data_IF_809347212919
#
_entry.id   IF_809347212919
#
_cell.length_a   1.000
_cell.length_b   1.000
_cell.length_c   1.000
_cell.angle_alpha   90.00
_cell.angle_beta   90.00
_cell.angle_gamma   90.00
#
_symmetry.space_group_name_H-M   'P 1'
#
loop_
_entity.id
_entity.type
_entity.pdbx_description
1 polymer ?
#
# COMPACT_ATOMS: atom_id res chain seq x y z
N UNK A 1 12.39 -32.57 -9.26
CA UNK A 1 12.79 -31.50 -9.89
C UNK A 1 11.99 -30.26 -9.20
N UNK A 2 13.09 -28.91 -8.84
CA UNK A 2 12.52 -28.03 -7.79
C UNK A 2 11.76 -27.24 -8.19
N UNK A 3 10.46 -27.23 -7.98
CA UNK A 3 9.25 -26.25 -8.00
C UNK A 3 8.71 -26.23 -6.74
N UNK A 4 9.45 -25.91 -5.69
CA UNK A 4 8.65 -25.30 -5.04
C UNK A 4 7.91 -23.92 -5.60
N UNK A 5 6.76 -23.92 -6.29
CA UNK A 5 6.11 -23.09 -6.80
C UNK A 5 6.52 -21.88 -5.50
N UNK A 6 7.27 -20.62 -5.84
CA UNK A 6 6.62 -19.50 -5.21
C UNK A 6 5.25 -18.84 -4.94
N UNK A 7 5.21 -19.23 -3.91
CA UNK A 7 3.23 -18.90 -4.18
C UNK A 7 3.34 -17.16 -4.54
N UNK A 8 2.92 -16.64 -4.75
CA UNK A 8 3.01 -15.24 -4.84
C UNK A 8 2.04 -14.66 -3.84
N UNK A 9 2.53 -13.33 -3.01
CA UNK A 9 1.98 -13.38 -1.70
C UNK A 9 0.57 -12.19 -1.77
N UNK A 10 -0.05 -11.74 -1.62
CA UNK A 10 -1.28 -10.89 -1.53
C UNK A 10 -1.02 -10.00 -2.07
N UNK A 11 0.05 -9.12 -1.47
CA UNK A 11 0.29 -7.92 -1.97
C UNK A 11 0.88 -8.12 -3.75
N UNK A 12 1.51 -9.32 -3.55
CA UNK A 12 1.81 -9.11 -5.35
C UNK A 12 0.61 -9.50 -6.44
N UNK A 13 -0.23 -10.33 -6.20
CA UNK A 13 -1.37 -10.31 -6.79
C UNK A 13 -2.15 -8.68 -6.91
N UNK A 14 -2.50 -7.83 -5.75
CA UNK A 14 -2.95 -6.75 -6.00
C UNK A 14 -2.21 -5.66 -6.95
N UNK A 15 -0.99 -5.83 -6.86
CA UNK A 15 -0.36 -5.21 -7.82
C UNK A 15 -0.23 -5.54 -9.25
N UNK A 16 -0.06 -6.77 -9.43
CA UNK A 16 -0.26 -7.62 -10.68
C UNK A 16 -1.50 -6.67 -11.17
N UNK A 17 -2.57 -6.69 -10.07
CA UNK A 17 -4.34 -6.58 -10.74
C UNK A 17 -4.59 -4.61 -10.87
N UNK A 18 -3.61 -4.14 -9.93
CA UNK A 18 -4.07 -2.68 -9.83
C UNK A 18 -3.37 -2.23 -10.82
N UNK A 19 -1.74 -2.60 -11.10
CA UNK A 19 -0.94 -2.21 -12.11
C UNK A 19 -0.90 -3.16 -13.73
N UNK A 20 -1.70 -4.01 -13.84
CA UNK A 20 -1.95 -4.66 -15.24
C UNK A 20 -2.31 -3.46 -16.24
N UNK A 21 -1.58 -3.61 -17.28
CA UNK A 21 -1.54 -2.70 -18.78
C UNK A 21 -1.98 -4.09 -19.50
N UNK A 22 -2.86 -3.85 -20.74
CA UNK A 22 -3.31 -4.75 -21.81
C UNK A 22 -2.12 -4.45 -23.03
N UNK A 23 -1.51 -5.64 -23.13
CA UNK A 23 -0.35 -5.84 -23.71
C UNK A 23 -0.79 -5.36 -25.73
N UNK A 24 -0.33 -4.93 -25.73
CA UNK A 24 0.04 -4.35 -27.73
C UNK A 24 -0.75 -5.35 -28.07
N UNK A 25 0.04 -6.60 -28.05
CA UNK A 25 -0.28 -8.45 -29.05
C UNK A 25 -1.38 -8.97 -28.41
N UNK A 26 -1.77 -8.85 -27.35
CA UNK A 26 -3.29 -9.66 -26.86
C UNK A 26 -4.40 -8.87 -26.83
N UNK A 27 -5.21 -10.40 -26.44
CA UNK A 27 -7.19 -9.47 -27.06
C UNK A 27 -7.28 -9.12 -25.54
N UNK A 28 -8.80 -8.78 -25.85
CA UNK A 28 -9.35 -8.31 -24.78
C UNK A 28 -9.64 -9.09 -23.77
N UNK A 29 -9.90 -10.66 -23.97
CA UNK A 29 -10.28 -11.53 -23.89
C UNK A 29 -9.04 -12.39 -22.77
N UNK A 30 -7.72 -12.52 -23.16
CA UNK A 30 -6.13 -12.40 -22.39
C UNK A 30 -6.14 -11.38 -21.19
N UNK A 31 -6.50 -9.94 -21.55
CA UNK A 31 -6.49 -9.45 -20.86
C UNK A 31 -7.62 -9.41 -19.83
N UNK A 32 -8.77 -9.83 -19.59
CA UNK A 32 -9.75 -10.53 -18.63
C UNK A 32 -9.33 -11.68 -17.74
N UNK A 33 -9.15 -12.45 -18.58
CA UNK A 33 -8.40 -13.76 -17.89
C UNK A 33 -7.07 -13.22 -16.73
N UNK A 34 -6.31 -12.80 -17.32
CA UNK A 34 -5.21 -12.30 -16.78
C UNK A 34 -5.99 -11.45 -15.01
N UNK A 35 -6.62 -10.21 -15.31
CA UNK A 35 -6.93 -9.65 -14.49
C UNK A 35 -7.63 -10.63 -13.59
N UNK A 36 -9.02 -11.56 -14.22
CA UNK A 36 -9.57 -12.03 -13.08
C UNK A 36 -8.60 -13.25 -12.24
N UNK A 37 -7.52 -13.59 -13.30
CA UNK A 37 -6.70 -14.55 -12.20
C UNK A 37 -5.85 -13.72 -10.97
N UNK A 38 -5.62 -12.58 -11.26
CA UNK A 38 -4.87 -11.70 -10.48
C UNK A 38 -5.82 -11.21 -9.02
N UNK A 39 -7.41 -11.05 -9.29
CA UNK A 39 -8.47 -11.22 -8.27
C UNK A 39 -8.02 -12.21 -8.07
N UNK A 40 -8.77 -13.05 -8.19
CA UNK A 40 -8.73 -14.30 -7.58
C UNK A 40 -7.74 -15.44 -7.01
N UNK A 41 -6.43 -14.99 -7.38
CA UNK A 41 -5.12 -15.05 -6.80
C UNK A 41 -5.21 -14.01 -4.88
N UNK A 42 -5.37 -12.66 -5.30
CA UNK A 42 -5.49 -11.93 -4.83
C UNK A 42 -6.70 -12.27 -3.28
N UNK A 43 -7.63 -12.63 -3.49
CA UNK A 43 -8.50 -13.10 -2.34
C UNK A 43 -8.44 -14.69 -2.01
N UNK A 44 -7.67 -15.01 -2.69
CA UNK A 44 -7.22 -16.50 -2.41
C UNK A 44 -6.41 -16.71 -1.26
N UNK A 45 -5.23 -15.70 -1.91
CA UNK A 45 -4.30 -15.35 -0.52
C UNK A 45 -4.54 -14.69 0.72
N UNK A 46 -5.49 -13.99 0.50
CA UNK A 46 -6.30 -13.01 1.85
C UNK A 46 -7.23 -13.73 3.07
N UNK A 47 -7.76 -15.02 1.97
CA UNK A 47 -8.62 -15.29 2.76
C UNK A 47 -10.48 -15.15 3.12
N UNK A 48 -10.85 -14.20 1.81
CA UNK A 48 -12.06 -13.64 1.31
C UNK A 48 -12.86 -14.32 1.16
N UNK A 49 -13.80 -15.21 2.35
CA UNK A 49 -14.78 -15.66 1.96
C UNK A 49 -16.45 -14.89 2.19
N UNK A 50 -16.26 -13.47 2.34
CA UNK A 50 -17.53 -12.99 2.03
C UNK A 50 -17.42 -11.48 1.23
N UNK A 51 -18.74 -11.24 0.81
CA UNK A 51 -18.83 -9.72 0.32
C UNK A 51 -18.27 -8.71 1.17
N UNK A 52 -18.93 -8.41 2.36
CA UNK A 52 -18.44 -7.42 3.52
C UNK A 52 -17.02 -7.26 3.77
N UNK A 53 -16.43 -8.50 3.68
CA UNK A 53 -14.36 -8.71 3.51
C UNK A 53 -13.97 -8.23 2.13
N UNK A 54 -15.10 -8.17 0.66
CA UNK A 54 -14.28 -8.14 -0.32
C UNK A 54 -14.72 -6.14 -0.42
N UNK A 55 -15.91 -5.82 0.12
CA UNK A 55 -16.02 -4.50 0.58
C UNK A 55 -14.82 -3.75 1.06
N UNK A 56 -14.78 -4.18 2.36
CA UNK A 56 -13.69 -3.79 3.10
C UNK A 56 -12.40 -3.88 2.55
N UNK A 57 -11.75 -4.76 1.92
CA UNK A 57 -10.57 -5.08 1.27
C UNK A 57 -10.47 -4.04 -0.26
N UNK A 58 -11.31 -3.33 -0.81
CA UNK A 58 -11.87 -2.84 -1.63
C UNK A 58 -11.15 -1.38 -1.25
N UNK A 59 -11.92 -0.59 -0.41
CA UNK A 59 -11.95 0.24 0.52
C UNK A 59 -10.58 0.31 0.88
N UNK A 60 -9.93 -0.33 1.34
CA UNK A 60 -8.87 -0.23 1.79
C UNK A 60 -8.06 0.02 1.11
N UNK A 61 -7.86 -0.56 -0.06
CA UNK A 61 -7.20 -0.86 -1.54
C UNK A 61 -6.95 0.76 -1.69
N UNK A 62 -8.38 1.35 -1.82
CA UNK A 62 -8.51 2.61 -2.35
C UNK A 62 -7.72 3.71 -1.84
N UNK A 63 -7.88 3.54 -0.55
CA UNK A 63 -7.08 4.66 0.53
C UNK A 63 -5.63 4.01 0.38
N UNK A 64 -5.11 3.31 -0.12
CA UNK A 64 -3.66 2.38 -0.09
C UNK A 64 -3.01 3.40 -1.26
N UNK A 65 -4.25 3.09 -2.24
CA UNK A 65 -4.00 3.95 -3.47
C UNK A 65 -3.37 5.70 -3.50
N UNK A 66 -4.36 6.54 -2.58
CA UNK A 66 -3.84 7.88 -2.74
C UNK A 66 -2.81 8.25 -1.44
N UNK A 67 -2.46 7.49 -1.16
CA UNK A 67 -1.07 8.11 0.05
C UNK A 67 0.42 7.59 -0.40
N UNK A 68 1.12 8.67 -0.59
CA UNK A 68 2.33 9.16 -1.19
C UNK A 68 3.67 7.92 -0.45
N UNK A 69 4.44 7.44 -1.66
CA UNK A 69 5.31 6.93 -1.15
C UNK A 69 6.28 6.36 -0.04
N UNK A 70 6.30 7.85 1.34
CA UNK A 70 7.17 7.59 1.99
C UNK A 70 6.69 6.72 3.27
N UNK A 71 4.64 7.32 2.91
CA UNK A 71 4.40 6.60 4.04
C UNK A 71 4.23 5.01 4.09
N UNK A 72 4.47 4.62 2.70
CA UNK A 72 4.63 2.94 2.61
C UNK A 72 6.13 2.37 3.25
N UNK A 73 7.41 3.16 3.65
CA UNK A 73 8.48 3.14 3.97
C UNK A 73 8.43 3.30 5.32
N UNK A 74 7.31 3.40 6.23
CA UNK A 74 7.21 4.14 7.73
C UNK A 74 6.69 2.49 8.16
N UNK A 75 5.61 2.35 7.03
CA UNK A 75 4.91 0.80 7.64
C UNK A 75 4.87 -0.65 6.97
N UNK A 76 6.25 -0.54 6.11
CA UNK A 76 6.78 -1.89 5.39
C UNK A 76 6.55 -2.83 5.83
N UNK A 77 6.33 -3.33 7.11
CA UNK A 77 6.33 -4.63 7.84
C UNK A 77 5.01 -5.00 8.46
N UNK A 78 3.79 -3.98 8.09
CA UNK A 78 2.54 -3.95 8.23
C UNK A 78 1.74 -3.96 7.21
N UNK A 79 2.64 -3.06 6.30
CA UNK A 79 1.64 -2.45 5.04
C UNK A 79 0.73 -3.21 4.34
N UNK A 80 1.65 -4.43 4.11
CA UNK A 80 1.25 -5.99 3.28
C UNK A 80 -0.21 -6.65 3.39
N UNK A 81 -0.39 -6.08 5.20
CA UNK A 81 -1.41 -7.20 6.02
C UNK A 81 -2.19 -6.41 6.05
N UNK A 82 -2.32 -4.82 6.27
CA UNK A 82 -3.19 -3.90 6.87
C UNK A 82 -4.42 -3.85 6.00
N UNK A 83 -5.20 -4.69 5.49
CA UNK A 83 -6.59 -4.71 4.86
C UNK A 83 -7.65 -4.44 5.22
N UNK A 84 -7.69 -3.84 6.61
CA UNK A 84 -9.17 -3.46 6.99
C UNK A 84 -8.86 -1.75 7.62
N UNK A 85 -9.98 -1.27 6.90
CA UNK A 85 -10.19 0.35 6.27
C UNK A 85 -9.60 1.04 7.48
N UNK A 86 -10.44 0.77 8.69
CA UNK A 86 -10.34 2.01 9.67
C UNK A 86 -9.29 1.47 10.41
N UNK A 87 -8.61 0.41 10.94
CA UNK A 87 -7.34 0.45 11.47
C UNK A 87 -6.28 0.86 10.92
N UNK A 88 -6.28 0.66 8.89
CA UNK A 88 -5.67 1.66 8.13
C UNK A 88 -5.64 3.16 8.04
N UNK A 89 -6.57 4.01 8.34
CA UNK A 89 -7.05 5.29 8.29
C UNK A 89 -6.28 5.51 9.60
N UNK A 90 -7.08 4.91 10.89
CA UNK A 90 -6.05 5.12 12.07
C UNK A 90 -4.79 5.22 12.30
N UNK A 91 -4.07 4.73 11.73
CA UNK A 91 -3.05 4.68 11.30
C UNK A 91 -2.10 6.00 10.77
N UNK A 92 -2.76 6.28 9.60
CA UNK A 92 -2.60 7.10 8.69
C UNK A 92 -3.05 8.24 9.57
N UNK A 93 -3.75 8.40 9.88
CA UNK A 93 -4.18 9.55 11.12
C UNK A 93 -3.17 10.29 12.03
N UNK A 94 -2.85 8.83 12.62
CA UNK A 94 -1.83 8.80 13.80
C UNK A 94 -0.11 9.50 12.79
N UNK A 95 0.22 8.72 11.87
CA UNK A 95 1.17 9.34 11.39
C UNK A 95 1.05 11.05 10.66
N UNK A 96 -0.47 11.15 10.31
CA UNK A 96 -0.29 12.73 9.77
C UNK A 96 0.19 13.93 11.15
N UNK A 97 -0.72 13.40 12.06
CA UNK A 97 -0.86 14.12 13.46
C UNK A 97 0.84 14.44 14.04
N UNK A 98 1.94 13.28 13.60
CA UNK A 98 3.32 13.56 14.09
C UNK A 98 4.17 13.93 13.14
N UNK A 99 3.33 14.04 11.67
CA UNK A 99 4.70 14.32 10.73
C UNK A 99 3.98 15.54 10.82
N UNK A 100 2.86 16.45 11.01
CA UNK A 100 2.11 17.74 10.46
C UNK A 100 3.49 18.64 11.86
N UNK A 101 3.42 17.93 12.38
CA UNK A 101 4.61 19.34 13.83
C UNK A 101 5.55 19.37 13.44
N UNK A 102 6.45 17.98 13.02
CA UNK A 102 7.86 17.69 12.85
C UNK A 102 8.10 18.90 11.43
N UNK A 103 7.43 18.09 10.56
CA UNK A 103 7.37 19.53 8.94
C UNK A 103 7.09 20.91 9.50
N UNK A 104 6.29 21.40 10.49
CA UNK A 104 6.47 22.81 10.92
C UNK A 104 7.56 23.16 12.02
N UNK A 105 8.39 22.21 12.58
CA UNK A 105 9.52 22.32 12.93
C UNK A 105 10.77 22.64 12.15
N UNK A 106 11.02 21.69 11.47
CA UNK A 106 11.60 22.08 10.01
C UNK A 106 11.31 22.83 9.04
N UNK A 107 10.15 23.41 8.55
CA UNK A 107 9.89 24.82 8.26
C UNK A 107 10.75 25.84 8.75
N UNK A 108 10.43 25.62 10.23
CA UNK A 108 10.23 27.27 11.14
C UNK A 108 12.60 27.03 11.17
N UNK A 109 12.79 25.83 11.38
CA UNK A 109 14.42 25.61 11.19
C UNK A 109 14.89 26.70 10.11
N UNK A 110 14.56 25.41 8.53
CA UNK A 110 15.00 26.23 7.55
C UNK A 110 15.23 27.84 7.37
N UNK A 111 14.01 28.15 7.83
CA UNK A 111 13.63 29.59 7.58
C UNK A 111 14.37 30.26 8.56
N UNK A 112 14.50 30.04 9.64
CA UNK A 112 15.77 30.36 10.81
C UNK A 112 17.63 30.13 10.38
N UNK A 113 17.62 29.35 9.97
CA UNK A 113 18.87 29.05 9.95
C UNK A 113 19.30 29.04 7.82
N UNK A 114 19.07 28.92 7.50
CA UNK A 114 19.14 29.24 6.08
C UNK A 114 19.50 28.00 5.19
N UNK A 115 19.56 26.51 6.36
CA UNK A 115 20.03 25.25 5.91
C UNK A 115 18.88 24.69 5.89
N UNK A 116 19.31 23.64 4.75
CA UNK A 116 17.72 22.70 3.81
C UNK A 116 17.95 21.60 4.59
N UNK A 117 16.90 21.44 6.10
CA UNK A 117 17.33 20.37 6.78
C UNK A 117 16.09 18.93 6.31
N UNK A 118 16.05 19.30 5.41
CA UNK A 118 14.93 17.99 4.47
C UNK A 118 15.51 16.55 4.98
N UNK A 119 16.20 16.25 5.41
CA UNK A 119 17.06 15.34 5.53
C UNK A 119 16.86 14.33 6.92
N UNK A 120 16.24 15.37 7.57
CA UNK A 120 15.53 14.69 9.42
C UNK A 120 14.84 13.87 9.48
N UNK A 121 14.80 12.46 9.11
CA UNK A 121 13.91 11.41 9.05
C UNK A 121 13.23 11.23 10.43
N UNK A 122 11.60 10.85 10.27
CA UNK A 122 11.02 11.34 11.46
C UNK A 122 11.30 9.80 11.95
N UNK A 123 11.20 9.84 13.37
CA UNK A 123 11.42 8.80 14.37
C UNK A 123 10.35 7.38 13.95
N UNK A 124 11.23 6.33 13.99
CA UNK A 124 10.42 5.31 13.69
C UNK A 124 9.40 4.75 14.95
N UNK A 125 8.12 5.00 14.84
CA UNK A 125 7.28 4.57 15.52
C UNK A 125 6.90 2.60 15.76
N UNK A 126 8.00 2.32 16.78
CA UNK A 126 8.37 1.04 17.31
C UNK A 126 6.54 0.84 18.03
N UNK A 127 6.15 -0.18 17.39
CA UNK A 127 4.46 -0.77 17.86
C UNK A 127 5.05 -1.61 19.24
#
# INVERSE_FOLDING_TARGET
MLLKRFKLSAEKFRLLFSQHRKATNSTWKDFFFELRTYCEGWLSELEISSFDKLKELIIADQIKKKYPPEYKNHYLDIWETLNDPVTLAEKLDLYENIKSPYQTVIKILNHKNGTNLNSLEMPVIRT
#
